data_IF_658794690581
#
_entry.id   IF_658794690581
#
_cell.length_a   1.000
_cell.length_b   1.000
_cell.length_c   1.000
_cell.angle_alpha   90.00
_cell.angle_beta   90.00
_cell.angle_gamma   90.00
#
_symmetry.space_group_name_H-M   'P 1'
#
loop_
_entity.id
_entity.type
_entity.pdbx_description
1 polymer ?
#
# COMPACT_ATOMS: atom_id res chain seq x y z
N UNK A 1 -12.50 5.01 3.04
CA UNK A 1 -12.75 4.62 1.61
C UNK A 1 -12.51 3.06 1.46
N UNK A 2 -10.79 3.04 1.52
CA UNK A 2 -10.20 1.97 1.76
C UNK A 2 -10.48 0.56 2.24
N UNK A 3 -10.49 1.03 3.90
CA UNK A 3 -11.30 0.27 5.06
C UNK A 3 -12.59 -0.73 4.57
N UNK A 4 -13.64 0.35 4.23
CA UNK A 4 -15.12 -0.06 3.57
C UNK A 4 -14.79 -1.07 2.14
N UNK A 5 -13.78 -0.57 1.39
CA UNK A 5 -14.08 -1.16 0.15
C UNK A 5 -13.69 -3.15 0.20
N UNK A 6 -12.45 -2.66 0.99
CA UNK A 6 -11.58 -4.10 1.91
C UNK A 6 -12.73 -5.17 2.20
N UNK A 7 -13.38 -4.68 3.10
CA UNK A 7 -14.80 -5.21 3.44
C UNK A 7 -16.03 -5.56 2.94
N UNK A 8 -16.49 -4.76 2.10
CA UNK A 8 -16.99 -5.33 0.75
C UNK A 8 -16.53 -6.72 -0.46
N UNK A 9 -15.10 -6.30 -0.44
CA UNK A 9 -15.14 -6.68 -1.62
C UNK A 9 -14.48 -8.49 -0.89
N UNK A 10 -14.22 -8.40 0.36
CA UNK A 10 -14.12 -9.71 1.27
C UNK A 10 -15.54 -10.76 1.41
N UNK A 11 -16.63 -9.79 1.50
CA UNK A 11 -17.85 -10.23 1.76
C UNK A 11 -18.62 -11.02 0.29
N UNK A 12 -18.40 -9.93 -0.71
CA UNK A 12 -18.98 -10.51 -1.91
C UNK A 12 -17.91 -11.93 -2.68
N UNK A 13 -16.93 -11.73 -2.59
CA UNK A 13 -15.87 -12.66 -2.73
C UNK A 13 -16.35 -14.59 -1.87
N UNK A 14 -16.54 -13.98 -0.12
CA UNK A 14 -16.76 -15.05 0.50
C UNK A 14 -18.18 -15.86 0.07
N UNK A 15 -19.32 -14.79 -0.70
CA UNK A 15 -20.36 -15.21 -0.55
C UNK A 15 -20.28 -16.23 -2.22
N UNK A 16 -19.99 -15.49 -3.03
CA UNK A 16 -19.44 -16.16 -4.72
C UNK A 16 -18.71 -17.06 -4.75
N UNK A 17 -17.51 -16.89 -4.12
CA UNK A 17 -16.34 -17.99 -4.70
C UNK A 17 -16.28 -19.00 -3.42
N UNK A 18 -17.08 -19.47 -2.82
CA UNK A 18 -16.99 -20.03 -0.98
C UNK A 18 -16.10 -19.26 -0.13
N UNK A 19 -16.32 -19.81 1.45
CA UNK A 19 -15.97 -19.21 2.54
C UNK A 19 -15.01 -20.07 2.56
N UNK A 20 -14.15 -19.99 2.35
CA UNK A 20 -12.48 -20.49 2.65
C UNK A 20 -11.57 -19.08 2.61
N UNK A 21 -10.65 -18.71 3.55
CA UNK A 21 -10.16 -17.79 4.03
C UNK A 21 -9.06 -17.49 2.79
N UNK A 22 -8.68 -18.33 2.08
CA UNK A 22 -7.57 -17.39 0.51
C UNK A 22 -8.45 -16.66 -0.26
N UNK A 23 -9.97 -17.04 -0.28
CA UNK A 23 -10.99 -16.31 -1.46
C UNK A 23 -11.27 -15.46 -0.19
N UNK A 24 -11.65 -15.20 0.77
CA UNK A 24 -12.36 -14.04 1.22
C UNK A 24 -10.94 -13.10 1.38
N UNK A 25 -9.76 -13.59 1.18
CA UNK A 25 -8.38 -12.12 1.24
C UNK A 25 -8.09 -11.81 0.43
N UNK A 26 -8.71 -12.92 -1.08
CA UNK A 26 -8.29 -12.50 -2.43
C UNK A 26 -9.25 -11.06 -2.56
N UNK A 27 -10.61 -11.27 -2.02
CA UNK A 27 -11.31 -10.15 -2.31
C UNK A 27 -11.15 -8.86 -1.84
N UNK A 28 -10.50 -8.95 -0.57
CA UNK A 28 -9.69 -7.78 -0.19
C UNK A 28 -8.54 -7.24 -1.18
N UNK A 29 -7.68 -8.19 -1.60
CA UNK A 29 -6.51 -7.24 -2.04
C UNK A 29 -7.37 -7.21 -3.57
N UNK A 30 -8.64 -7.58 -3.93
CA UNK A 30 -8.98 -6.72 -6.01
C UNK A 30 -9.66 -5.70 -5.07
N UNK A 31 -10.45 -5.56 -4.19
CA UNK A 31 -11.41 -4.26 -3.89
C UNK A 31 -10.32 -3.35 -3.13
N UNK A 32 -9.27 -3.55 -2.65
CA UNK A 32 -8.32 -2.73 -1.73
C UNK A 32 -7.43 -1.69 -3.31
N UNK A 33 -7.24 -2.66 -3.97
CA UNK A 33 -6.36 -2.53 -5.37
C UNK A 33 -7.12 -1.12 -5.83
N UNK A 34 -8.58 -2.00 -6.76
CA UNK A 34 -9.53 -1.44 -7.35
C UNK A 34 -10.18 0.46 -6.68
N UNK A 35 -10.30 0.13 -4.82
CA UNK A 35 -10.26 1.63 -4.63
C UNK A 35 -9.22 2.77 -4.42
N UNK A 36 -7.75 1.83 -4.36
CA UNK A 36 -6.87 2.88 -4.64
C UNK A 36 -6.53 3.37 -6.30
N UNK A 37 -6.99 2.39 -7.23
CA UNK A 37 -7.54 2.81 -8.69
C UNK A 37 -8.14 4.08 -8.61
N UNK A 38 -9.57 3.90 -8.41
CA UNK A 38 -10.51 4.85 -8.12
C UNK A 38 -10.39 6.36 -7.42
N UNK A 39 -9.31 6.08 -6.44
CA UNK A 39 -8.75 7.24 -5.73
C UNK A 39 -7.37 7.89 -6.47
N UNK A 40 -6.77 7.77 -7.20
CA UNK A 40 -5.57 7.69 -8.32
C UNK A 40 -6.27 8.36 -9.62
N UNK A 41 -7.13 7.63 -10.08
CA UNK A 41 -7.87 7.65 -11.36
C UNK A 41 -9.47 7.92 -11.18
N UNK A 42 -9.76 9.04 -10.22
CA UNK A 42 -11.73 8.98 -10.30
C UNK A 42 -12.11 9.58 -11.80
N UNK A 43 -13.19 8.84 -12.20
CA UNK A 43 -13.66 8.85 -13.68
C UNK A 43 -14.69 10.17 -13.44
N UNK A 44 -15.39 10.71 -12.27
CA UNK A 44 -15.89 12.03 -12.22
C UNK A 44 -14.95 13.26 -12.42
N UNK A 45 -13.76 13.32 -11.91
CA UNK A 45 -12.64 14.31 -12.56
C UNK A 45 -11.77 14.18 -13.35
N UNK A 46 -12.43 13.37 -14.47
CA UNK A 46 -11.52 13.16 -15.78
C UNK A 46 -10.05 12.25 -15.07
N UNK A 47 -10.34 11.41 -14.49
CA UNK A 47 -8.87 10.67 -14.07
C UNK A 47 -7.67 11.05 -13.48
N UNK A 48 -7.98 13.08 -12.92
CA UNK A 48 -7.07 13.49 -11.58
C UNK A 48 -7.52 13.19 -10.58
N UNK A 49 -6.88 12.46 -9.79
CA UNK A 49 -6.65 12.13 -9.04
C UNK A 49 -5.58 12.09 -7.79
N UNK A 50 -5.55 11.83 -6.45
CA UNK A 50 -4.41 11.99 -5.97
C UNK A 50 -3.12 10.91 -5.96
N UNK A 51 -2.03 10.97 -5.14
CA UNK A 51 -0.96 9.90 -5.33
C UNK A 51 -1.21 8.42 -4.44
N UNK A 52 -2.83 8.48 -3.72
CA UNK A 52 -2.82 7.20 -2.69
C UNK A 52 -2.41 6.84 -2.11
N UNK A 53 -1.45 6.72 -1.06
CA UNK A 53 -0.63 7.07 -0.58
C UNK A 53 -1.53 6.44 1.19
N UNK A 54 -2.39 7.49 1.86
CA UNK A 54 -3.13 7.03 2.25
C UNK A 54 -4.04 5.77 2.36
N UNK A 55 -4.91 6.10 1.43
CA UNK A 55 -5.97 4.87 0.58
C UNK A 55 -5.19 3.34 0.24
N UNK A 56 -4.02 3.29 0.17
CA UNK A 56 -2.42 2.42 0.19
C UNK A 56 -2.89 1.65 2.00
N UNK A 57 -2.20 2.80 2.68
CA UNK A 57 -1.73 2.74 4.06
C UNK A 57 -3.05 2.02 4.56
N UNK A 58 -3.95 2.58 4.40
CA UNK A 58 -5.32 1.75 5.11
C UNK A 58 -5.72 0.21 4.61
N UNK A 59 -5.63 -0.08 3.40
CA UNK A 59 -5.82 -1.11 2.60
C UNK A 59 -4.41 -2.54 2.89
N UNK A 60 -3.65 -1.61 3.16
CA UNK A 60 -2.52 -2.39 3.77
C UNK A 60 -2.43 -2.58 5.67
N UNK A 61 -2.91 -1.88 6.21
CA UNK A 61 -3.64 -2.15 7.36
C UNK A 61 -4.79 -3.49 7.21
N UNK A 62 -5.75 -3.51 6.66
CA UNK A 62 -6.36 -4.21 6.59
C UNK A 62 -5.79 -5.76 5.98
N UNK A 63 -4.78 -5.96 5.24
CA UNK A 63 -4.03 -6.97 4.68
C UNK A 63 -3.50 -7.68 6.17
N UNK A 64 -2.45 -6.76 6.32
CA UNK A 64 -1.26 -7.39 7.35
C UNK A 64 -0.81 -5.55 8.07
N UNK A 65 -1.79 -5.50 9.39
CA UNK A 65 -1.39 -4.62 10.19
C UNK A 65 0.48 -4.56 10.92
N UNK A 66 0.73 -5.89 10.70
CA UNK A 66 2.41 -5.46 11.25
C UNK A 66 3.02 -4.89 9.89
N UNK A 67 2.47 -4.97 8.97
CA UNK A 67 3.52 -4.72 7.31
C UNK A 67 3.59 -3.20 7.55
N UNK A 68 2.20 -2.39 8.02
CA UNK A 68 1.94 -0.98 7.91
C UNK A 68 2.80 -0.57 8.88
N UNK A 69 2.68 -0.94 9.87
CA UNK A 69 4.03 -0.63 11.27
C UNK A 69 5.03 -0.19 10.93
N UNK A 70 5.82 -1.58 9.99
CA UNK A 70 7.35 -1.68 9.21
C UNK A 70 7.53 -0.40 8.35
N UNK A 71 6.09 -0.09 7.61
CA UNK A 71 6.06 0.10 6.40
C UNK A 71 5.93 2.12 7.07
N UNK A 72 5.41 2.09 7.82
CA UNK A 72 5.10 3.54 8.44
C UNK A 72 6.27 4.45 9.46
N UNK A 73 7.24 2.74 9.54
CA UNK A 73 8.45 2.91 10.35
C UNK A 73 9.72 3.48 9.37
N UNK A 74 9.65 2.93 8.27
CA UNK A 74 10.66 3.45 7.34
C UNK A 74 10.01 4.74 6.97
N UNK A 75 9.01 5.03 6.53
CA UNK A 75 8.65 6.25 6.22
C UNK A 75 8.65 7.40 7.22
N UNK A 76 8.86 7.10 8.31
CA UNK A 76 9.20 8.03 9.65
C UNK A 76 10.77 8.27 9.39
N UNK A 77 11.78 7.28 9.68
CA UNK A 77 13.41 7.21 9.43
C UNK A 77 13.29 7.76 8.47
N UNK A 78 13.32 7.62 6.85
CA UNK A 78 13.89 7.97 5.69
C UNK A 78 13.15 9.89 5.70
N UNK A 79 11.95 9.97 5.75
CA UNK A 79 11.20 11.20 5.91
C UNK A 79 12.26 12.36 6.96
N UNK A 80 12.62 12.01 8.04
CA UNK A 80 13.10 12.78 9.39
C UNK A 80 14.88 12.84 8.94
N UNK A 81 15.41 11.64 8.45
CA UNK A 81 16.67 11.97 8.04
C UNK A 81 17.14 12.68 6.58
N UNK A 82 15.91 12.67 5.52
CA UNK A 82 16.14 13.34 4.25
C UNK A 82 15.45 14.69 4.57
N UNK A 83 14.84 14.92 5.12
CA UNK A 83 13.36 16.01 5.66
C UNK A 83 12.70 15.95 4.19
N UNK A 84 12.31 15.08 3.62
CA UNK A 84 11.58 15.04 2.58
C UNK A 84 10.53 13.72 2.59
N UNK A 85 8.93 14.18 2.67
CA UNK A 85 8.04 13.51 3.09
C UNK A 85 7.96 12.56 1.81
N UNK A 86 8.48 13.06 0.51
CA UNK A 86 8.07 12.39 -0.61
C UNK A 86 8.79 11.21 -0.67
N UNK A 87 10.34 11.51 -0.42
CA UNK A 87 11.54 10.47 -0.12
C UNK A 87 10.64 9.39 0.63
N UNK A 88 10.38 9.47 1.97
CA UNK A 88 9.93 8.45 2.49
C UNK A 88 8.14 7.86 2.19
N UNK A 89 7.59 8.61 1.67
CA UNK A 89 6.53 8.02 0.93
C UNK A 89 7.15 6.84 -0.07
N UNK A 90 8.26 7.08 -1.43
CA UNK A 90 8.43 6.26 -2.40
C UNK A 90 9.08 5.10 -2.01
N UNK A 91 9.82 5.44 -0.68
CA UNK A 91 11.21 4.45 -0.14
C UNK A 91 9.59 3.32 0.59
N UNK A 92 9.01 4.11 1.37
CA UNK A 92 7.52 3.23 1.80
C UNK A 92 7.17 2.11 0.72
N UNK A 93 6.71 2.90 -0.62
CA UNK A 93 5.89 2.43 -1.24
C UNK A 93 6.47 1.40 -2.01
N UNK A 94 7.61 1.31 -2.24
CA UNK A 94 8.80 0.66 -2.96
C UNK A 94 8.97 -0.69 -2.02
N UNK A 95 9.14 -0.77 -0.56
CA UNK A 95 9.22 -1.98 0.32
C UNK A 95 8.21 -2.19 0.68
N UNK A 96 6.70 -1.94 0.56
CA UNK A 96 5.98 -3.46 1.21
C UNK A 96 5.56 -3.72 0.57
N UNK A 97 5.72 -4.87 -0.65
CA UNK A 97 5.61 -5.61 -1.50
C UNK A 97 6.54 -6.59 -0.69
N UNK A 98 8.05 -5.95 -0.20
CA UNK A 98 9.39 -7.10 0.45
C UNK A 98 8.57 -7.32 1.99
N UNK A 99 7.91 -6.11 2.61
CA UNK A 99 7.39 -6.67 3.73
C UNK A 99 6.11 -7.20 3.88
N UNK A 100 5.15 -7.39 2.91
CA UNK A 100 4.14 -8.97 2.58
C UNK A 100 4.47 -9.67 2.50
N UNK A 101 5.79 -10.08 1.61
CA UNK A 101 6.33 -11.07 1.17
C UNK A 101 6.85 -11.71 2.43
N UNK A 102 7.56 -10.99 3.05
CA UNK A 102 8.27 -11.72 4.43
C UNK A 102 7.51 -12.36 5.54
N UNK A 103 6.32 -11.12 6.15
CA UNK A 103 5.41 -11.84 6.65
C UNK A 103 4.65 -12.66 6.33
N UNK A 104 4.23 -13.42 5.25
CA UNK A 104 4.02 -14.32 4.60
C UNK A 104 4.66 -15.61 4.75
N UNK A 105 5.80 -15.21 5.00
CA UNK A 105 6.69 -16.61 4.55
C UNK A 105 6.90 -16.82 5.94
N UNK A 106 7.07 -15.95 6.90
CA UNK A 106 7.32 -16.08 8.45
C UNK A 106 6.27 -16.69 8.94
N UNK A 107 4.95 -16.11 8.81
CA UNK A 107 3.95 -16.14 10.03
C UNK A 107 3.04 -17.18 9.42
N UNK A 108 2.94 -17.34 7.56
CA UNK A 108 1.67 -17.72 7.11
C UNK A 108 2.32 -18.97 6.04
N UNK A 109 3.37 -18.92 5.89
CA UNK A 109 4.29 -20.58 5.26
C UNK A 109 4.08 -21.43 6.42
N UNK A 110 2.95 -22.19 6.50
CA UNK A 110 3.19 -22.94 7.50
C UNK A 110 2.04 -24.37 6.60
N UNK A 111 2.37 -25.47 6.39
CA UNK A 111 2.08 -26.93 5.84
C UNK A 111 -0.01 -26.48 6.50
N UNK A 112 -0.88 -26.57 5.33
CA UNK A 112 -2.19 -26.57 5.66
C UNK A 112 -2.93 -24.82 5.93
N UNK A 113 -2.28 -23.89 6.08
CA UNK A 113 -2.31 -22.49 6.37
C UNK A 113 -2.79 -21.71 5.18
N UNK A 114 -1.48 -21.73 4.25
CA UNK A 114 -1.37 -20.93 3.10
C UNK A 114 -0.84 -21.53 2.20
N UNK A 115 -1.68 -21.32 0.94
CA UNK A 115 -0.72 -22.08 -0.59
C UNK A 115 0.24 -21.41 -1.19
N UNK A 116 1.48 -22.14 -1.82
CA UNK A 116 2.36 -21.02 -2.43
C UNK A 116 1.57 -20.07 -3.43
N UNK A 117 0.91 -20.90 -3.96
CA UNK A 117 -0.48 -20.00 -4.96
C UNK A 117 -0.69 -18.91 -4.55
N UNK A 118 -1.21 -18.52 -3.46
CA UNK A 118 -1.70 -17.73 -2.69
C UNK A 118 -0.48 -16.45 -2.34
N UNK A 119 0.44 -17.02 -1.76
CA UNK A 119 1.52 -16.60 -2.10
C UNK A 119 2.46 -15.43 -2.98
N UNK A 120 2.48 -16.41 -4.10
CA UNK A 120 3.03 -15.91 -5.12
C UNK A 120 1.93 -14.93 -5.85
N UNK A 121 0.74 -14.71 -5.78
CA UNK A 121 -0.41 -14.07 -6.16
C UNK A 121 -0.35 -13.22 -5.36
N UNK A 122 -0.59 -13.16 -4.38
CA UNK A 122 -0.87 -11.99 -3.26
C UNK A 122 0.62 -11.05 -3.23
N UNK A 123 1.44 -11.66 -3.45
CA UNK A 123 2.88 -10.98 -4.02
C UNK A 123 3.11 -10.25 -5.07
N UNK A 124 2.52 -10.92 -6.50
CA UNK A 124 2.15 -10.05 -7.49
C UNK A 124 1.48 -8.94 -6.98
N UNK A 125 0.40 -9.28 -6.78
CA UNK A 125 -0.70 -7.84 -6.15
C UNK A 125 0.17 -6.95 -5.99
N UNK A 126 1.04 -7.02 -4.56
CA UNK A 126 1.60 -6.23 -4.24
C UNK A 126 2.46 -5.21 -4.87
N UNK A 127 3.28 -6.09 -5.53
CA UNK A 127 4.12 -5.37 -6.96
C UNK A 127 3.51 -4.80 -7.76
N UNK A 128 2.57 -4.82 -7.89
CA UNK A 128 1.91 -3.69 -9.19
C UNK A 128 0.99 -2.85 -8.05
N UNK A 129 0.53 -2.93 -7.24
CA UNK A 129 0.12 -1.45 -6.48
C UNK A 129 1.42 -0.83 -5.89
N UNK A 130 2.66 -1.49 -5.56
CA UNK A 130 3.80 -0.27 -5.77
C UNK A 130 4.16 0.19 -6.49
N UNK A 131 4.39 -0.44 -7.70
CA UNK A 131 4.53 0.19 -9.50
C UNK A 131 3.51 0.77 -9.25
N UNK A 132 2.08 0.96 -9.33
CA UNK A 132 1.34 2.04 -8.92
C UNK A 132 1.43 3.23 -8.30
N UNK A 133 1.70 3.14 -7.35
CA UNK A 133 1.87 4.65 -6.08
C UNK A 133 3.22 5.23 -7.09
N UNK A 134 4.17 4.28 -7.31
CA UNK A 134 5.87 5.08 -7.67
C UNK A 134 5.64 5.67 -8.74
N UNK A 135 5.04 4.94 -9.51
CA UNK A 135 4.56 5.80 -11.04
C UNK A 135 4.09 7.34 -10.46
N UNK A 136 2.92 7.10 -9.76
CA UNK A 136 1.87 8.51 -8.90
C UNK A 136 3.25 9.60 -8.58
N UNK A 137 4.25 8.88 -8.16
CA UNK A 137 5.36 9.84 -7.39
C UNK A 137 6.35 10.69 -8.36
N UNK A 138 6.28 10.42 -9.88
CA UNK A 138 6.98 10.70 -10.75
C UNK A 138 7.57 11.96 -10.81
N UNK A 139 6.39 13.50 -10.73
CA UNK A 139 6.81 14.55 -10.77
C UNK A 139 7.77 14.61 -8.73
N UNK A 140 7.45 14.29 -8.63
CA UNK A 140 8.11 14.08 -6.93
C UNK A 140 9.80 14.08 -7.14
N UNK A 141 9.60 12.68 -7.34
CA UNK A 141 11.23 11.69 -8.33
C UNK A 141 11.82 12.94 -8.82
N UNK A 142 11.34 13.53 -10.04
CA UNK A 142 11.75 14.71 -10.56
C UNK A 142 12.62 15.66 -9.70
N UNK A 143 11.63 16.38 -9.10
CA UNK A 143 11.56 17.66 -8.07
C UNK A 143 13.21 16.71 -7.23
N UNK A 144 13.41 15.76 -6.70
CA UNK A 144 14.62 14.94 -5.92
C UNK A 144 15.85 15.37 -6.25
N UNK A 145 15.78 14.48 -7.63
CA UNK A 145 16.24 14.44 -8.71
C UNK A 145 17.10 15.85 -8.95
N UNK A 146 16.15 17.03 -9.31
CA UNK A 146 16.64 18.28 -10.05
C UNK A 146 16.94 18.93 -8.20
N UNK A 147 16.85 18.12 -7.06
CA UNK A 147 17.21 19.24 -5.64
C UNK A 147 16.24 20.33 -5.74
N UNK A 148 15.03 20.20 -5.89
CA UNK A 148 14.24 21.29 -5.55
C UNK A 148 12.44 20.90 -5.09
N UNK A 149 12.89 19.99 -4.74
CA UNK A 149 11.60 19.26 -3.70
C UNK A 149 11.97 19.80 -2.30
N UNK A 150 10.29 19.94 -1.55
CA UNK A 150 10.42 21.33 -0.55
C UNK A 150 10.46 19.99 0.17
N UNK A 151 11.44 20.66 1.22
CA UNK A 151 11.97 19.75 2.44
C UNK A 151 11.22 20.58 3.80
N UNK A 152 10.60 19.72 4.33
CA UNK A 152 9.33 19.64 5.43
C UNK A 152 10.55 20.12 6.63
N UNK A 153 9.36 21.10 7.23
CA UNK A 153 10.28 22.02 8.87
C UNK A 153 9.52 20.87 9.38
N UNK A 154 10.55 20.85 10.52
CA UNK A 154 9.73 20.21 12.03
C UNK A 154 9.20 22.12 12.91
N UNK A 155 7.99 22.43 12.93
CA UNK A 155 8.23 23.56 13.79
C UNK A 155 8.26 23.57 14.93
N UNK A 156 9.51 24.48 15.37
CA UNK A 156 9.79 24.60 16.79
C UNK A 156 8.92 25.64 17.02
N UNK A 157 8.03 25.31 17.97
CA UNK A 157 7.11 26.39 18.70
C UNK A 157 8.56 27.10 19.91
N UNK A 158 8.97 28.15 19.74
CA UNK A 158 10.11 29.12 20.47
C UNK A 158 8.85 29.52 21.20
N UNK A 159 7.98 29.05 22.17
CA UNK A 159 7.56 30.19 23.70
C UNK A 159 8.12 30.66 24.50
#
# INVERSE_FOLDING_TARGET
KGVVSCLIGMLVFSAFLGKNTETARYGVYVAGIACVLGHMYPIYFKFHGGKGILTTAAVLLMIYPPVIACDFSEFLVVAIASKYVSLGSICAAATFPFWGWLFNYLFFFRPGLVSIQYMTITTLLLCFLSALIVSRHHSNISRLLHGTEKKFQLHHENS
#
